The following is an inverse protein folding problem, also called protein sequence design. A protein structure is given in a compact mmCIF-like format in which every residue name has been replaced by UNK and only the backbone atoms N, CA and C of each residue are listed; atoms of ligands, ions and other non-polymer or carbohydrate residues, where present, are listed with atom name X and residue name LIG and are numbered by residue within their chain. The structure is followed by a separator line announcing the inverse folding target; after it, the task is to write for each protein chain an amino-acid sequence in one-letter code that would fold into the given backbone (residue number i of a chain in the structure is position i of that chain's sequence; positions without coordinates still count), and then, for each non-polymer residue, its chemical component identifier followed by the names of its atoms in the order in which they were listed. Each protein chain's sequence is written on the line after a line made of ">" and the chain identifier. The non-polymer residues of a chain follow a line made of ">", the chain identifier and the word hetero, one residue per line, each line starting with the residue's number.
data_IF_383942353444
#
_entry.id   IF_383942353444
#
_cell.length_a   1.000
_cell.length_b   1.000
_cell.length_c   1.000
_cell.angle_alpha   90.00
_cell.angle_beta   90.00
_cell.angle_gamma   90.00
#
_symmetry.space_group_name_H-M   'P 1'
#
loop_
_entity.id
_entity.type
_entity.pdbx_description
1 polymer ?
#
# COMPACT_ATOMS: atom_id res chain seq x y z
N UNK A 1 -20.00 0.68 -43.15
CA UNK A 1 -20.05 1.48 -42.10
C UNK A 1 -20.63 0.41 -41.14
N UNK A 2 -19.08 -0.53 -40.55
CA UNK A 2 -20.24 -1.84 -39.63
C UNK A 2 -19.58 -0.97 -38.30
N UNK A 3 -20.75 -1.22 -37.27
CA UNK A 3 -20.85 -0.93 -36.00
C UNK A 3 -19.76 -2.25 -35.27
N UNK A 4 -18.85 -2.12 -35.32
CA UNK A 4 -17.67 -2.93 -34.28
C UNK A 4 -17.62 -2.61 -33.09
N UNK A 5 -18.47 -1.12 -32.21
CA UNK A 5 -18.00 -1.40 -31.03
C UNK A 5 -19.08 -1.26 -29.96
N UNK A 6 -19.30 -2.72 -30.03
CA UNK A 6 -20.12 -3.77 -28.82
C UNK A 6 -19.48 -4.79 -27.88
N UNK A 7 -19.09 -4.57 -26.83
CA UNK A 7 -18.24 -5.72 -26.14
C UNK A 7 -16.72 -6.40 -26.47
N UNK A 8 -15.90 -5.41 -26.97
CA UNK A 8 -15.12 -6.50 -26.21
C UNK A 8 -14.72 -5.88 -24.97
N UNK A 9 -14.98 -7.02 -24.26
CA UNK A 9 -14.64 -7.38 -22.64
C UNK A 9 -13.75 -6.69 -22.32
N UNK A 10 -13.58 -5.22 -22.32
CA UNK A 10 -12.25 -4.57 -22.01
C UNK A 10 -12.28 -5.11 -20.62
N UNK A 11 -10.90 -5.54 -20.37
CA UNK A 11 -10.10 -6.49 -19.27
C UNK A 11 -9.83 -5.00 -18.21
N UNK A 12 -10.67 -5.16 -17.25
CA UNK A 12 -10.79 -4.09 -15.87
C UNK A 12 -9.58 -4.64 -14.52
N UNK A 13 -8.82 -3.55 -14.52
CA UNK A 13 -7.87 -3.54 -13.28
C UNK A 13 -9.11 -3.23 -12.04
N UNK A 14 -8.45 -3.02 -10.93
CA UNK A 14 -8.87 -2.42 -9.44
C UNK A 14 -8.00 -1.28 -9.83
N UNK A 15 -8.64 0.01 -8.64
CA UNK A 15 -8.48 1.22 -9.10
C UNK A 15 -7.16 1.73 -7.98
N UNK A 16 -7.31 0.64 -6.60
CA UNK A 16 -6.32 0.79 -5.99
C UNK A 16 -4.56 0.01 -6.82
N UNK A 17 -3.72 -0.05 -6.90
CA UNK A 17 -2.40 0.00 -6.85
C UNK A 17 -1.10 -0.85 -5.91
N UNK A 18 -0.84 -1.76 -6.11
CA UNK A 18 0.18 -2.20 -5.86
C UNK A 18 1.63 -1.51 -5.36
N UNK A 19 1.89 -1.28 -4.22
CA UNK A 19 3.17 -0.05 -4.12
C UNK A 19 4.14 0.11 -4.98
N UNK A 20 4.43 -1.17 -5.70
CA UNK A 20 5.72 -1.37 -6.68
C UNK A 20 5.21 -0.87 -8.21
N UNK A 21 3.48 -0.35 -8.30
CA UNK A 21 3.03 -0.19 -9.61
C UNK A 21 3.02 1.50 -9.22
N UNK A 22 3.22 1.88 -8.01
CA UNK A 22 3.23 3.40 -8.30
C UNK A 22 4.16 3.98 -7.52
N UNK A 23 5.35 3.50 -7.14
CA UNK A 23 6.72 3.49 -6.73
C UNK A 23 7.33 1.72 -7.15
N UNK A 24 8.20 2.61 -8.61
CA UNK A 24 8.37 1.50 -8.83
C UNK A 24 10.26 1.00 -8.42
N UNK A 25 10.69 0.10 -8.27
CA UNK A 25 11.57 -0.20 -7.77
C UNK A 25 12.73 -0.44 -8.25
N UNK A 26 14.26 0.00 -8.17
CA UNK A 26 15.23 0.67 -8.25
C UNK A 26 15.73 -0.42 -9.47
N UNK A 27 16.48 -0.10 -10.31
CA UNK A 27 17.39 -1.08 -10.98
C UNK A 27 18.38 -1.41 -10.54
N UNK A 28 19.01 -2.77 -10.90
CA UNK A 28 19.80 -3.38 -10.22
C UNK A 28 21.10 -2.15 -10.22
N UNK A 29 21.76 -1.71 -8.69
CA UNK A 29 22.51 -1.14 -8.71
C UNK A 29 22.66 0.40 -9.06
N UNK A 30 21.05 0.52 -9.23
CA UNK A 30 20.67 1.98 -9.34
C UNK A 30 20.43 2.88 -7.65
N UNK A 31 20.78 3.64 -7.39
CA UNK A 31 21.29 4.93 -6.26
C UNK A 31 20.19 5.96 -6.55
N UNK A 32 19.24 6.32 -5.82
CA UNK A 32 18.27 7.18 -6.01
C UNK A 32 18.32 7.55 -4.65
N UNK A 33 17.63 9.22 -4.61
CA UNK A 33 17.69 9.73 -3.25
C UNK A 33 16.66 9.10 -2.09
N UNK A 34 16.52 9.36 -1.23
CA UNK A 34 15.94 9.51 -0.28
C UNK A 34 14.52 10.32 -0.15
N UNK A 35 14.67 11.02 -0.81
CA UNK A 35 13.11 11.52 -1.28
C UNK A 35 12.28 10.75 -2.63
N UNK A 36 12.88 9.86 -2.94
CA UNK A 36 12.15 9.13 -4.15
C UNK A 36 12.22 7.46 -3.20
N UNK A 37 13.40 7.35 -2.45
CA UNK A 37 12.69 5.83 -1.60
C UNK A 37 12.38 5.63 -0.57
N UNK A 38 11.87 7.02 0.72
CA UNK A 38 11.33 6.99 1.98
C UNK A 38 9.80 7.31 1.24
N UNK A 39 9.52 7.94 0.51
CA UNK A 39 7.89 7.34 -0.31
C UNK A 39 8.05 5.65 -0.44
N UNK A 40 8.45 5.56 -1.49
CA UNK A 40 8.21 3.95 -2.10
C UNK A 40 8.48 2.99 -0.88
N UNK A 41 9.34 3.42 0.32
CA UNK A 41 9.31 2.19 1.38
C UNK A 41 8.06 2.50 2.56
N UNK A 42 7.95 3.61 2.52
CA UNK A 42 6.26 3.40 3.34
C UNK A 42 5.03 3.08 2.14
N UNK A 43 4.92 3.17 1.04
CA UNK A 43 4.08 2.65 0.27
C UNK A 43 3.94 1.26 0.33
N UNK A 44 5.00 1.15 0.02
CA UNK A 44 5.53 -0.60 0.57
C UNK A 44 5.10 -1.49 1.85
N UNK A 45 5.26 -0.86 3.16
CA UNK A 45 5.21 -0.78 4.62
C UNK A 45 3.37 -0.94 4.20
N UNK A 46 2.58 -0.04 4.00
CA UNK A 46 1.30 0.03 3.89
C UNK A 46 0.67 -1.34 3.03
N UNK A 47 1.71 -1.56 1.69
CA UNK A 47 1.29 -2.57 1.70
C UNK A 47 1.11 -3.81 1.95
N UNK A 48 2.16 -4.02 2.97
CA UNK A 48 2.50 -5.10 3.76
C UNK A 48 1.84 -5.30 5.11
N UNK A 49 1.03 -3.94 5.45
CA UNK A 49 0.23 -4.14 6.68
C UNK A 49 -1.05 -5.44 6.39
N UNK A 50 -1.62 -5.83 7.45
CA UNK A 50 -2.42 -7.39 7.31
C UNK A 50 -4.12 -7.05 7.17
N UNK A 51 -4.53 -5.63 6.86
CA UNK A 51 -5.79 -5.18 6.83
C UNK A 51 -6.17 -5.43 5.60
N UNK A 52 -7.60 -6.33 5.53
CA UNK A 52 -7.89 -6.00 4.05
C UNK A 52 -7.36 -7.14 3.50
N UNK A 53 -7.02 -7.82 3.56
CA UNK A 53 -6.28 -9.13 3.51
C UNK A 53 -6.96 -10.50 4.18
N UNK A 54 -7.00 -12.03 3.51
CA UNK A 54 -7.19 -13.09 3.76
C UNK A 54 -6.37 -13.70 4.62
N UNK A 55 -5.24 -12.85 5.63
CA UNK A 55 -4.23 -13.11 5.92
C UNK A 55 -4.43 -14.14 7.17
N UNK A 56 -5.71 -14.04 8.11
CA UNK A 56 -5.79 -15.14 9.14
C UNK A 56 -5.82 -16.30 8.44
N UNK A 57 -6.16 -16.72 7.18
CA UNK A 57 -6.42 -17.83 6.54
C UNK A 57 -5.19 -18.63 5.80
N UNK A 58 -4.16 -17.47 5.68
CA UNK A 58 -2.59 -18.34 4.85
C UNK A 58 -2.30 -19.41 6.33
N UNK A 59 -1.54 -19.77 4.86
CA UNK A 59 -0.56 -20.79 5.86
C UNK A 59 0.49 -20.27 7.22
N UNK A 60 0.71 -20.57 7.89
CA UNK A 60 1.42 -20.48 8.84
C UNK A 60 3.01 -19.80 8.56
N UNK A 61 3.75 -20.32 7.79
CA UNK A 61 5.07 -19.69 7.11
C UNK A 61 4.69 -18.63 6.21
N UNK A 62 3.72 -18.47 5.23
CA UNK A 62 3.44 -17.33 4.42
C UNK A 62 3.35 -16.18 5.45
N UNK A 63 2.31 -16.34 6.41
CA UNK A 63 2.08 -15.41 7.62
C UNK A 63 2.87 -14.82 8.41
N UNK A 64 4.09 -15.77 8.64
CA UNK A 64 5.25 -15.31 9.64
C UNK A 64 6.13 -14.78 8.51
N UNK A 65 6.82 -14.71 7.11
CA UNK A 65 7.18 -14.18 6.09
C UNK A 65 6.69 -13.00 5.72
N UNK A 66 5.64 -13.00 5.71
CA UNK A 66 4.52 -11.73 5.85
C UNK A 66 4.62 -10.52 6.58
N UNK A 67 5.08 -11.41 8.43
CA UNK A 67 4.99 -10.47 9.16
C UNK A 67 6.53 -10.07 9.11
N UNK A 68 7.97 -10.60 9.15
CA UNK A 68 8.85 -10.33 9.07
C UNK A 68 9.08 -9.36 8.07
N UNK A 69 8.60 -9.69 6.53
CA UNK A 69 8.59 -8.81 5.91
C UNK A 69 8.44 -6.72 6.04
N UNK A 70 6.95 -7.32 6.53
CA UNK A 70 6.56 -5.97 7.22
C UNK A 70 6.99 -5.40 8.38
N UNK A 71 7.96 -5.68 8.96
CA UNK A 71 8.84 -5.27 10.08
C UNK A 71 10.29 -4.34 9.88
N UNK A 72 10.51 -5.85 8.58
CA UNK A 72 12.06 -4.87 8.12
C UNK A 72 11.79 -3.82 7.16
N UNK A 73 10.23 -3.94 6.65
CA UNK A 73 10.38 -2.71 5.71
C UNK A 73 9.83 -1.48 6.80
N UNK A 74 8.89 -1.59 7.85
CA UNK A 74 8.88 -0.23 8.41
C UNK A 74 9.76 -0.05 9.22
N UNK A 75 11.36 -0.53 10.00
CA UNK A 75 12.84 -0.32 10.34
C UNK A 75 13.22 0.32 8.95
N UNK A 76 13.59 -0.49 7.44
CA UNK A 76 13.89 0.24 6.81
C UNK A 76 13.42 1.91 6.56
N UNK A 77 12.47 1.73 6.32
CA UNK A 77 11.38 3.41 5.59
C UNK A 77 11.76 4.17 6.97
N UNK A 78 11.33 3.90 7.91
CA UNK A 78 11.87 4.99 9.37
C UNK A 78 13.32 5.79 9.39
N UNK A 79 14.00 4.65 9.11
CA UNK A 79 15.85 4.66 9.34
C UNK A 79 16.03 5.89 7.98
N UNK A 80 15.67 5.43 6.81
CA UNK A 80 15.44 6.63 5.89
C UNK A 80 14.88 7.55 5.83
N UNK A 81 13.68 7.45 6.54
CA UNK A 81 12.84 8.94 6.98
C UNK A 81 14.09 9.69 8.32
N UNK A 82 14.41 8.93 8.53
CA UNK A 82 15.52 9.36 9.59
C UNK A 82 17.11 9.95 9.10
N UNK A 83 17.11 9.79 8.05
CA UNK A 83 18.35 9.83 7.04
C UNK A 83 17.96 11.47 6.57
N UNK A 84 16.88 11.10 5.90
CA UNK A 84 16.21 11.91 5.15
C UNK A 84 15.76 13.46 6.30
N UNK A 85 15.50 13.64 6.95
CA UNK A 85 15.32 14.56 8.30
C UNK A 85 16.76 15.16 9.09
N UNK A 86 17.94 14.31 8.32
CA UNK A 86 19.48 14.96 8.62
C UNK A 86 20.01 14.17 9.91
N UNK A 87 19.10 13.19 10.36
CA UNK A 87 19.55 12.49 11.85
C UNK A 87 21.14 11.61 11.29
N UNK A 88 21.31 11.15 12.02
CA UNK A 88 22.92 10.19 11.75
C UNK A 88 23.20 9.20 13.00
N UNK A 89 23.62 8.08 12.80
CA UNK A 89 24.13 7.34 13.90
C UNK A 89 23.57 7.11 14.59
N UNK A 90 23.42 7.05 16.13
CA UNK A 90 22.96 6.36 17.44
C UNK A 90 21.71 7.80 17.07
N UNK A 91 21.51 9.00 16.89
CA UNK A 91 20.61 9.74 17.02
C UNK A 91 19.45 9.24 15.59
N UNK A 92 19.93 8.55 14.69
CA UNK A 92 18.65 7.89 13.86
C UNK A 92 17.99 6.69 14.89
N UNK A 93 19.17 5.99 15.09
CA UNK A 93 18.46 4.99 15.92
C UNK A 93 17.52 4.91 16.89
N UNK A 94 17.97 5.80 17.69
CA UNK A 94 16.90 6.56 18.73
C UNK A 94 15.38 6.85 17.94
N UNK A 95 15.69 7.74 17.41
CA UNK A 95 14.21 8.09 16.39
C UNK A 95 13.03 7.12 16.30
N UNK A 96 14.11 5.71 15.73
CA UNK A 96 13.06 4.81 15.20
C UNK A 96 12.96 3.76 16.01
N UNK A 97 13.55 3.20 16.83
CA UNK A 97 12.98 2.85 17.93
C UNK A 97 11.98 4.17 18.97
N UNK A 98 11.81 5.01 19.12
CA UNK A 98 10.57 5.52 19.69
C UNK A 98 9.34 4.85 19.18
N UNK A 99 9.65 5.03 17.44
CA UNK A 99 8.51 4.65 16.61
C UNK A 99 8.71 3.20 16.29
N UNK A 100 8.93 2.51 16.99
CA UNK A 100 8.94 0.85 16.69
C UNK A 100 8.17 0.23 18.30
N UNK A 101 8.27 0.84 18.87
CA UNK A 101 7.33 0.71 19.75
C UNK A 101 5.97 -0.12 20.01
N UNK A 102 5.17 -1.08 20.76
CA UNK A 102 3.89 -1.78 20.53
C UNK A 102 2.61 -0.31 19.82
N UNK A 103 2.90 0.96 20.44
CA UNK A 103 2.24 2.08 19.99
C UNK A 103 2.82 2.68 18.62
N UNK A 104 4.21 2.56 18.64
CA UNK A 104 4.84 3.00 17.88
C UNK A 104 4.59 2.85 15.70
N UNK A 105 3.74 1.54 15.71
CA UNK A 105 2.83 1.16 14.76
C UNK A 105 2.48 2.14 14.13
N UNK A 106 1.34 2.87 15.27
CA UNK A 106 0.71 3.85 14.82
C UNK A 106 1.34 5.38 14.17
N UNK A 107 2.52 5.39 15.13
CA UNK A 107 3.67 6.50 14.61
C UNK A 107 4.00 6.22 13.19
N UNK A 108 4.29 4.64 12.77
CA UNK A 108 4.86 4.31 11.71
C UNK A 108 3.68 4.59 10.50
N UNK A 109 2.02 4.62 11.01
CA UNK A 109 1.50 4.78 10.06
C UNK A 109 0.88 6.43 9.72
N UNK A 110 0.89 6.95 10.46
CA UNK A 110 0.90 8.47 10.92
C UNK A 110 2.41 9.03 9.70
N UNK A 111 3.34 8.84 9.71
CA UNK A 111 4.42 9.14 9.00
C UNK A 111 4.36 9.11 7.55
N UNK A 112 3.91 7.56 7.33
CA UNK A 112 3.40 7.12 5.54
C UNK A 112 2.48 8.04 5.56
N UNK A 113 0.79 8.41 6.04
CA UNK A 113 0.21 9.10 5.76
C UNK A 113 0.85 10.65 5.13
N UNK A 114 1.79 10.80 5.96
CA UNK A 114 2.41 12.32 6.05
C UNK A 114 3.58 12.77 5.01
N UNK A 115 4.10 11.34 4.73
CA UNK A 115 4.91 11.21 3.60
C UNK A 115 4.31 11.07 1.95
N UNK A 116 3.17 10.36 1.88
CA UNK A 116 2.45 10.11 1.05
C UNK A 116 1.41 11.35 0.43
N UNK A 117 0.57 11.29 1.84
CA UNK A 117 -0.57 11.83 1.35
C UNK A 117 -1.42 10.85 1.51
N UNK A 118 -2.75 11.35 2.08
CA UNK A 118 -3.89 10.49 2.34
C UNK A 118 -4.54 9.81 1.58
N UNK A 119 -4.61 10.51 0.16
CA UNK A 119 -5.26 9.50 -1.00
C UNK A 119 -4.40 9.16 -1.58
N UNK A 120 -3.36 8.88 -1.84
CA UNK A 120 -1.95 7.88 -1.85
C UNK A 120 -1.99 6.84 -0.80
N UNK A 121 -1.93 7.22 0.02
CA UNK A 121 -1.81 6.11 0.95
C UNK A 121 -2.42 5.34 1.17
N UNK A 122 -4.21 5.45 1.04
CA UNK A 122 -5.40 4.96 1.05
C UNK A 122 -5.59 4.29 -0.37
N UNK A 123 -5.09 4.20 -1.32
CA UNK A 123 -5.00 3.87 -2.82
C UNK A 123 -4.04 2.43 -2.55
N UNK A 124 -3.19 2.56 -2.05
CA UNK A 124 -2.18 1.04 -1.60
C UNK A 124 -3.37 -0.09 -1.72
N UNK A 125 -2.85 -0.65 -2.86
CA UNK A 125 -3.61 -2.43 -2.47
C UNK A 125 -2.73 -3.32 -1.58
N UNK A 126 -3.48 -4.44 -0.17
CA UNK A 126 -2.32 -4.80 -0.15
C UNK A 126 -2.14 -5.76 -0.55
N UNK A 127 -0.55 -6.24 -0.55
CA UNK A 127 -0.14 -7.48 -0.88
C UNK A 127 -1.08 -8.41 -0.60
N UNK A 128 -1.61 -10.11 -1.54
CA UNK A 128 -2.33 -10.84 -1.38
C UNK A 128 -1.51 -11.76 -0.17
N UNK A 129 -2.45 -12.43 0.50
CA UNK A 129 -1.98 -13.06 2.05
C UNK A 129 -2.76 -14.11 1.94
N UNK A 130 -2.95 -15.48 2.11
CA UNK A 130 -4.17 -16.12 1.83
C UNK A 130 -4.90 -15.92 0.63
N UNK A 131 -6.15 -16.45 0.89
CA UNK A 131 -6.94 -16.37 0.16
C UNK A 131 -7.80 -14.80 -0.39
N UNK A 132 -8.38 -14.59 -1.63
CA UNK A 132 -8.69 -13.47 -2.32
C UNK A 132 -9.83 -13.10 -0.76
N UNK A 133 -10.24 -11.84 -0.61
CA UNK A 133 -10.83 -11.06 0.60
C UNK A 133 -12.26 -11.17 -0.46
N UNK A 134 -13.36 -11.80 0.63
CA UNK A 134 -14.58 -11.56 0.16
C UNK A 134 -15.33 -10.30 0.69
N UNK A 135 -14.76 -9.55 0.87
CA UNK A 135 -15.28 -8.38 1.18
C UNK A 135 -14.24 -7.42 1.21
N UNK A 136 -14.35 -5.77 0.91
CA UNK A 136 -13.26 -4.57 0.70
C UNK A 136 -13.92 -3.59 1.56
N UNK A 137 -13.25 -2.51 1.86
CA UNK A 137 -13.87 -0.98 2.23
C UNK A 137 -13.34 0.36 0.92
N UNK A 138 -14.48 0.94 1.22
CA UNK A 138 -14.90 2.34 0.50
C UNK A 138 -14.64 3.22 1.77
N UNK A 139 -13.77 4.26 1.15
CA UNK A 139 -13.76 5.41 1.79
C UNK A 139 -14.73 6.35 1.15
N UNK A 140 -15.67 6.98 2.15
CA UNK A 140 -16.62 8.07 2.09
C UNK A 140 -15.82 9.56 1.56
N UNK A 141 -16.10 10.39 1.54
CA UNK A 141 -15.56 12.23 1.40
C UNK A 141 -15.32 12.42 2.39
N UNK A 142 -14.28 12.78 2.67
CA UNK A 142 -13.41 13.48 3.59
C UNK A 142 -14.64 14.83 4.47
N UNK A 143 -14.77 14.22 6.08
CA UNK A 143 -15.87 15.34 6.44
C UNK A 143 -14.93 16.29 6.99
N UNK A 144 -16.06 17.41 7.54
CA UNK A 144 -15.16 19.04 7.70
C UNK A 144 -14.50 18.50 8.96
N UNK A 145 -15.13 17.46 9.98
CA UNK A 145 -13.89 17.16 11.07
C UNK A 145 -12.85 16.48 11.26
N UNK A 146 -12.51 16.17 9.54
CA UNK A 146 -11.40 15.42 9.35
C UNK A 146 -11.35 13.77 9.12
N UNK A 147 -12.72 13.29 9.67
CA UNK A 147 -13.11 11.67 9.39
C UNK A 147 -13.44 11.14 8.26
N UNK A 148 -13.79 10.26 7.57
CA UNK A 148 -14.31 9.40 6.42
C UNK A 148 -15.38 8.61 7.22
N UNK A 149 -16.26 8.47 6.56
CA UNK A 149 -16.89 6.70 6.85
C UNK A 149 -16.48 5.93 5.86
N UNK A 150 -16.23 4.92 6.61
CA UNK A 150 -15.99 3.65 6.13
C UNK A 150 -17.11 2.31 5.63
N UNK A 151 -17.10 2.27 4.55
CA UNK A 151 -18.48 0.96 4.06
C UNK A 151 -18.26 0.04 3.62
N UNK A 152 -17.73 -1.06 3.97
CA UNK A 152 -17.97 -2.44 3.90
C UNK A 152 -18.29 -2.94 2.79
N UNK A 153 -18.13 -3.39 1.79
CA UNK A 153 -18.58 -3.72 0.01
C UNK A 153 -18.29 -5.62 0.19
N UNK A 154 -19.47 -5.99 0.09
CA UNK A 154 -19.09 -7.52 -0.07
C UNK A 154 -18.94 -8.14 -1.26
N UNK A 155 -17.64 -9.27 -1.55
CA UNK A 155 -17.22 -9.59 -2.62
C UNK A 155 -15.92 -8.73 -3.22
N UNK A 156 -15.33 -9.91 -3.93
CA UNK A 156 -13.66 -9.46 -4.31
C UNK A 156 -13.60 -8.13 -5.27
N UNK A 157 -12.67 -7.62 -4.38
CA UNK A 157 -12.81 -6.18 -5.21
C UNK A 157 -12.80 -5.73 -6.38
N UNK A 158 -11.92 -7.28 -7.02
CA UNK A 158 -11.63 -7.01 -8.74
C UNK A 158 -13.25 -7.25 -9.13
N UNK A 159 -14.40 -7.87 -8.88
CA UNK A 159 -15.64 -8.46 -9.20
C UNK A 159 -16.52 -6.63 -9.23
N UNK A 160 -16.10 -5.32 -8.33
CA UNK A 160 -16.87 -4.61 -8.62
C UNK A 160 -16.69 -3.31 -9.69
N UNK A 161 -17.61 -3.08 -10.45
CA UNK A 161 -17.16 -2.17 -11.98
C UNK A 161 -16.73 -0.46 -10.82
N UNK A 162 -17.45 0.04 -9.86
CA UNK A 162 -17.01 0.86 -8.86
C UNK A 162 -15.77 1.00 -8.22
N UNK A 163 -15.26 -0.52 -7.99
CA UNK A 163 -13.63 -0.77 -7.90
C UNK A 163 -12.63 -0.84 -8.76
N UNK A 164 -12.88 -1.03 -9.55
CA UNK A 164 -11.83 -1.41 -11.12
C UNK A 164 -12.03 -0.25 -12.27
N UNK A 165 -11.01 0.16 -12.94
CA UNK A 165 -10.98 1.01 -14.60
C UNK A 165 -10.95 -0.11 -15.65
N UNK A 166 -10.94 0.37 -17.01
CA UNK A 166 -10.72 -0.19 -18.19
C UNK A 166 -9.43 -0.20 -17.90
N UNK A 167 -8.50 -1.33 -18.83
CA UNK A 167 -7.10 -1.24 -19.12
C UNK A 167 -7.02 -0.09 -20.19
N UNK A 168 -5.63 0.45 -19.90
CA UNK A 168 -5.61 1.06 -21.28
C UNK A 168 -4.54 0.14 -22.23
N UNK A 169 -5.10 0.50 -23.17
CA UNK A 169 -3.58 -0.66 -24.24
C UNK A 169 -2.58 -0.57 -23.90
N UNK A 170 -2.08 -2.01 -23.82
CA UNK A 170 -0.55 -2.66 -23.15
C UNK A 170 -0.60 -2.44 -21.71
N UNK A 171 -1.55 -2.38 -20.82
CA UNK A 171 -1.43 -2.62 -19.30
C UNK A 171 -2.37 -3.97 -19.67
N UNK A 172 -1.48 -4.73 -18.02
CA UNK A 172 -1.78 -5.90 -17.91
C UNK A 172 -2.56 -5.74 -16.39
N UNK A 173 -3.79 -6.83 -16.76
CA UNK A 173 -4.59 -6.73 -15.49
C UNK A 173 -3.63 -7.36 -13.76
N UNK A 174 -4.01 -6.76 -12.46
CA UNK A 174 -2.76 -6.41 -11.79
C UNK A 174 -4.15 -7.11 -10.62
#
# INVERSE_FOLDING_TARGET
>A
MTTDNETATRARRTIRRYAHELFPEADVYEVRPLSVEVPRLYAMMLGLAVHGTGWPQAAPIQSAARIQAYVDTVQIALLADALQQGLTGDEAWSWVEERMDPDGFEIANERAFAVLGEDVAYSIKPYPCGPTPTHHDHLGPKQAQGFRFVTRVEGAEDAFPDCTEPLVHGQEPS
#
